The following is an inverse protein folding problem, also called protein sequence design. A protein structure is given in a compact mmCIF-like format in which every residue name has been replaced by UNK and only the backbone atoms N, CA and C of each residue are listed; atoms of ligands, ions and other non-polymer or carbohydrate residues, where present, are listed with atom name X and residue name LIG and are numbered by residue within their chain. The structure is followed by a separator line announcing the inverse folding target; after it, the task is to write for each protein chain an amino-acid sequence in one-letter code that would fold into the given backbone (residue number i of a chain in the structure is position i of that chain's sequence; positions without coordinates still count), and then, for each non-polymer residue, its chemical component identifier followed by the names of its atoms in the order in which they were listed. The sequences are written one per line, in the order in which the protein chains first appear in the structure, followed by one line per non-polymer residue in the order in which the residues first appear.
data_IF_984524220064
#
_entry.id   IF_984524220064
#
_cell.length_a   1.000
_cell.length_b   1.000
_cell.length_c   1.000
_cell.angle_alpha   90.00
_cell.angle_beta   90.00
_cell.angle_gamma   90.00
#
_symmetry.space_group_name_H-M   'P 1'
#
loop_
_entity.id
_entity.type
_entity.pdbx_description
1 polymer ?
#
# COMPACT_ATOMS: atom_id res chain seq x y z
N UNK A 1 9.41 -27.81 -19.55
CA UNK A 1 8.35 -27.30 -20.36
C UNK A 1 9.09 -25.81 -20.28
N UNK A 2 9.49 -25.13 -21.57
CA UNK A 2 9.82 -23.44 -21.58
C UNK A 2 8.70 -22.71 -22.07
N UNK A 3 7.84 -22.16 -20.45
CA UNK A 3 6.97 -21.36 -21.10
C UNK A 3 7.14 -19.59 -21.42
N UNK A 4 6.59 -19.09 -22.71
CA UNK A 4 6.33 -17.56 -22.92
C UNK A 4 6.53 -16.78 -21.34
N UNK A 5 7.12 -15.58 -21.49
CA UNK A 5 7.41 -15.04 -20.53
C UNK A 5 5.16 -14.27 -20.02
N UNK A 6 4.84 -13.97 -21.27
CA UNK A 6 3.82 -13.69 -20.96
C UNK A 6 2.50 -14.55 -20.55
N UNK A 7 2.30 -15.86 -20.47
CA UNK A 7 2.23 -16.94 -19.74
C UNK A 7 2.71 -17.11 -18.27
N UNK A 8 3.81 -16.69 -17.81
CA UNK A 8 4.29 -16.77 -16.78
C UNK A 8 3.86 -15.55 -15.62
N UNK A 9 3.51 -14.41 -16.18
CA UNK A 9 3.69 -13.01 -15.02
C UNK A 9 2.52 -11.97 -15.92
N UNK A 10 1.38 -11.20 -15.01
CA UNK A 10 0.35 -10.28 -15.15
C UNK A 10 1.36 -9.29 -15.05
N UNK A 11 0.31 -8.46 -15.77
CA UNK A 11 1.28 -6.64 -15.90
C UNK A 11 0.61 -5.85 -15.05
N UNK A 12 0.66 -6.47 -13.44
CA UNK A 12 0.56 -5.22 -12.58
C UNK A 12 1.30 -5.60 -11.45
N UNK A 13 1.38 -4.57 -10.05
CA UNK A 13 1.62 -5.07 -8.86
C UNK A 13 1.47 -6.14 -8.51
N UNK A 14 2.54 -6.98 -8.05
CA UNK A 14 2.40 -8.26 -7.38
C UNK A 14 1.74 -9.07 -8.39
N UNK A 15 1.86 -8.99 -9.68
CA UNK A 15 1.22 -9.87 -11.06
C UNK A 15 1.75 -11.49 -10.84
N UNK A 16 1.32 -12.06 -10.86
CA UNK A 16 1.27 -13.93 -10.88
C UNK A 16 2.06 -14.17 -9.25
N UNK A 17 1.80 -13.50 -8.63
CA UNK A 17 2.18 -13.63 -6.73
C UNK A 17 0.77 -13.56 -6.11
N UNK A 18 -0.12 -12.26 -6.36
CA UNK A 18 -1.03 -11.77 -5.70
C UNK A 18 -2.70 -11.96 -6.54
N UNK A 19 -3.69 -11.48 -6.07
CA UNK A 19 -5.09 -11.42 -6.72
C UNK A 19 -5.25 -10.22 -6.65
N UNK A 20 -5.66 -9.12 -7.66
CA UNK A 20 -6.28 -8.06 -7.83
C UNK A 20 -6.72 -7.74 -6.55
N UNK A 21 -7.92 -8.18 -6.23
CA UNK A 21 -8.24 -8.11 -4.04
C UNK A 21 -7.44 -7.46 -3.14
N UNK A 22 -6.53 -8.61 -3.07
CA UNK A 22 -5.13 -8.47 -1.96
C UNK A 22 -4.82 -7.23 -2.22
N UNK A 23 -4.11 -6.59 -3.84
CA UNK A 23 -2.95 -6.08 -4.13
C UNK A 23 -3.97 -4.42 -3.75
N UNK A 24 -5.21 -4.32 -4.31
CA UNK A 24 -5.94 -3.26 -3.73
C UNK A 24 -6.14 -2.96 -2.38
N UNK A 25 -6.80 -3.78 -1.67
CA UNK A 25 -6.70 -4.11 0.24
C UNK A 25 -5.28 -3.55 0.39
N UNK A 26 -4.40 -4.29 -0.40
CA UNK A 26 -2.69 -3.79 0.50
C UNK A 26 -2.26 -2.48 -0.14
N UNK A 27 -2.44 -1.57 -0.86
CA UNK A 27 -2.93 -0.25 -1.34
C UNK A 27 -3.51 0.58 -0.69
N UNK A 28 -4.56 0.29 -0.24
CA UNK A 28 -5.60 1.25 0.57
C UNK A 28 -5.18 0.73 2.04
N UNK A 29 -4.84 -0.26 2.41
CA UNK A 29 -4.90 0.15 3.68
C UNK A 29 -3.26 0.57 3.87
N UNK A 30 -2.05 0.56 3.28
CA UNK A 30 -0.73 1.31 3.23
C UNK A 30 -1.37 2.54 3.25
N UNK A 31 -2.28 3.15 2.11
CA UNK A 31 -2.63 4.54 2.11
C UNK A 31 -3.25 5.32 3.30
N UNK A 32 -4.17 4.31 4.29
CA UNK A 32 -4.80 4.55 5.79
C UNK A 32 -3.77 4.88 6.46
N UNK A 33 -2.95 3.82 6.65
CA UNK A 33 -1.97 3.91 7.60
C UNK A 33 -0.96 4.84 7.35
N UNK A 34 -0.31 5.64 6.57
CA UNK A 34 0.17 6.91 6.53
C UNK A 34 -0.78 7.83 6.52
N UNK A 35 -2.11 7.85 5.77
CA UNK A 35 -2.69 8.67 6.63
C UNK A 35 -2.65 9.23 8.03
N UNK A 36 -2.73 7.93 8.77
CA UNK A 36 -3.19 8.11 10.33
C UNK A 36 -1.82 8.22 10.84
N UNK A 37 -0.60 8.35 10.10
CA UNK A 37 0.57 8.59 10.84
C UNK A 37 0.61 9.67 10.81
N UNK A 38 0.60 10.24 9.76
CA UNK A 38 0.66 11.58 9.47
C UNK A 38 -0.70 12.47 10.88
N UNK A 39 -1.73 12.66 10.65
CA UNK A 39 -2.72 13.02 11.89
C UNK A 39 -2.06 12.58 12.87
N UNK A 40 -1.76 11.88 13.48
CA UNK A 40 -1.07 11.83 14.82
C UNK A 40 0.42 12.62 14.90
N UNK A 41 1.00 12.67 13.88
CA UNK A 41 2.13 13.65 14.45
C UNK A 41 1.15 14.92 14.48
N UNK A 42 0.40 15.73 13.26
CA UNK A 42 0.07 16.76 13.50
C UNK A 42 -0.25 17.06 14.59
N UNK A 43 -0.98 16.15 15.25
CA UNK A 43 -1.99 16.64 16.45
C UNK A 43 -0.76 16.62 18.04
N UNK A 44 0.16 16.11 17.56
CA UNK A 44 1.02 16.03 18.87
C UNK A 44 2.00 16.84 18.54
N UNK A 45 2.45 17.74 17.48
CA UNK A 45 2.97 19.10 17.49
C UNK A 45 2.30 20.33 17.81
N UNK A 46 0.82 20.17 17.46
CA UNK A 46 -0.04 21.35 18.26
C UNK A 46 -0.20 21.12 19.51
N UNK A 47 -0.27 20.08 19.86
CA UNK A 47 -0.35 20.34 21.35
C UNK A 47 1.00 20.81 22.36
N UNK A 48 1.90 20.17 21.51
CA UNK A 48 3.38 20.62 22.31
C UNK A 48 3.56 22.34 21.85
N UNK A 49 3.29 23.10 20.56
CA UNK A 49 2.97 24.09 20.68
C UNK A 49 1.71 25.18 21.41
N UNK A 50 0.79 24.86 22.14
CA UNK A 50 0.11 25.23 22.87
C UNK A 50 0.25 25.46 24.13
N UNK A 51 1.56 25.26 24.64
CA UNK A 51 2.19 25.46 25.65
C UNK A 51 3.20 26.50 25.80
#
# INVERSE_FOLDING_TARGET
MRLSITKKHVSRAYGGSMCVKCVHDRIKQAFLIEEQKIDVKVLKAQAQSKT
#
